data_IF_577508521552
#
_entry.id   IF_577508521552
#
_cell.length_a   1.000
_cell.length_b   1.000
_cell.length_c   1.000
_cell.angle_alpha   90.00
_cell.angle_beta   90.00
_cell.angle_gamma   90.00
#
_symmetry.space_group_name_H-M   'P 1'
#
loop_
_entity.id
_entity.type
_entity.pdbx_description
1 polymer ?
#
# COMPACT_ATOMS: atom_id res chain seq x y z
N UNK A 1 9.33 0.55 -5.31
CA UNK A 1 7.98 -0.27 -5.46
C UNK A 1 7.75 0.16 -6.51
N UNK A 2 7.01 1.94 -6.68
CA UNK A 2 6.61 2.58 -7.87
C UNK A 2 7.40 1.67 -9.05
N UNK A 3 8.47 2.08 -9.52
CA UNK A 3 9.21 1.78 -10.92
C UNK A 3 9.03 0.10 -11.26
N UNK A 4 9.54 -0.51 -10.05
CA UNK A 4 9.00 -1.99 -10.36
C UNK A 4 8.04 -2.21 -10.68
N UNK A 5 6.96 -1.79 -10.05
CA UNK A 5 5.30 -2.13 -10.89
C UNK A 5 4.91 -1.96 -12.00
N UNK A 6 5.95 -0.91 -12.69
CA UNK A 6 5.80 -0.12 -14.32
C UNK A 6 6.66 -0.84 -14.46
N UNK A 7 7.59 -1.29 -14.28
CA UNK A 7 8.65 -2.52 -15.21
C UNK A 7 7.79 -3.66 -15.24
N UNK A 8 7.42 -4.53 -14.29
CA UNK A 8 6.66 -5.31 -14.30
C UNK A 8 5.29 -5.46 -15.14
N UNK A 9 4.71 -4.35 -15.63
CA UNK A 9 3.91 -4.05 -16.62
C UNK A 9 2.76 -4.44 -15.42
N UNK A 10 2.46 -4.82 -14.15
CA UNK A 10 1.10 -5.36 -13.46
C UNK A 10 0.30 -4.48 -13.12
N UNK A 11 0.64 -2.97 -13.58
CA UNK A 11 -0.29 -2.22 -13.09
C UNK A 11 -0.28 -0.83 -13.78
N UNK A 12 -1.16 -0.19 -14.34
CA UNK A 12 -1.24 0.85 -15.05
C UNK A 12 -2.08 1.93 -14.60
N UNK A 13 -2.11 2.87 -13.92
CA UNK A 13 -2.93 4.49 -13.39
C UNK A 13 -3.65 4.34 -14.65
N UNK A 14 -4.68 4.52 -13.71
CA UNK A 14 -5.91 4.93 -14.88
C UNK A 14 -6.54 6.64 -14.21
N UNK A 15 -6.95 6.90 -14.85
CA UNK A 15 -8.13 7.67 -14.67
C UNK A 15 -9.61 7.20 -14.01
N UNK A 16 -9.93 7.63 -13.19
CA UNK A 16 -10.98 7.12 -12.54
C UNK A 16 -12.49 7.61 -13.79
N UNK A 17 -13.58 6.43 -14.39
CA UNK A 17 -14.05 6.68 -15.30
C UNK A 17 -15.12 7.43 -14.70
N UNK A 18 -15.78 8.74 -15.52
CA UNK A 18 -17.28 8.97 -15.31
C UNK A 18 -17.87 8.17 -15.07
N UNK A 19 -19.20 8.41 -13.62
CA UNK A 19 -19.78 7.81 -12.89
C UNK A 19 -19.67 6.66 -12.26
N UNK A 20 -18.23 6.18 -11.79
CA UNK A 20 -17.33 5.21 -10.81
C UNK A 20 -16.71 6.23 -9.62
N UNK A 21 -17.37 5.34 -8.79
CA UNK A 21 -16.22 5.76 -7.11
C UNK A 21 -15.25 5.16 -7.39
N UNK A 22 -14.17 5.95 -6.43
CA UNK A 22 -12.57 5.17 -6.18
C UNK A 22 -13.28 4.49 -4.89
N UNK A 23 -12.72 3.17 -5.22
CA UNK A 23 -12.80 2.69 -3.53
C UNK A 23 -11.86 3.61 -2.70
N UNK A 24 -12.35 3.81 -0.96
CA UNK A 24 -11.22 4.46 -0.63
C UNK A 24 -10.35 3.25 0.04
N UNK A 25 -9.32 3.85 0.19
CA UNK A 25 -7.83 3.46 0.59
C UNK A 25 -7.57 4.23 1.84
N UNK A 26 -6.52 3.59 2.34
CA UNK A 26 -5.62 3.98 3.86
C UNK A 26 -4.72 3.13 4.25
N UNK A 27 -3.49 3.72 4.36
CA UNK A 27 -2.05 2.77 5.34
C UNK A 27 -2.45 2.75 6.51
N UNK A 28 -1.86 1.40 6.60
CA UNK A 28 -1.65 1.03 8.03
C UNK A 28 -0.20 0.61 8.26
N UNK A 29 0.02 1.57 9.23
CA UNK A 29 1.18 2.13 9.81
C UNK A 29 1.57 0.51 10.99
N UNK A 30 2.99 0.00 11.16
CA UNK A 30 2.91 -1.10 12.47
C UNK A 30 4.32 -0.77 12.55
N UNK A 31 4.84 -0.90 13.47
CA UNK A 31 6.11 -1.64 14.17
C UNK A 31 6.19 -2.28 14.78
N UNK A 32 7.26 -3.83 14.14
CA UNK A 32 7.54 -4.58 15.12
C UNK A 32 8.25 -4.51 15.60
N UNK A 33 8.37 -5.24 17.09
CA UNK A 33 9.42 -4.95 17.82
C UNK A 33 9.88 -6.22 18.38
N UNK A 34 11.16 -6.56 18.76
CA UNK A 34 12.09 -7.67 19.30
C UNK A 34 11.96 -8.18 20.66
N UNK A 35 12.03 -9.45 21.02
CA UNK A 35 11.61 -9.71 22.44
C UNK A 35 12.40 -8.71 23.22
N UNK A 36 13.59 -8.41 23.07
CA UNK A 36 14.20 -7.09 23.50
C UNK A 36 13.70 -5.84 24.05
N UNK A 37 12.47 -5.54 23.00
CA UNK A 37 11.44 -3.97 22.49
C UNK A 37 12.51 -3.50 22.24
N UNK A 38 13.52 -3.95 21.22
CA UNK A 38 14.46 -2.69 19.73
C UNK A 38 13.43 -2.62 18.58
N UNK A 39 13.25 -2.01 17.58
CA UNK A 39 12.57 -1.90 16.38
C UNK A 39 13.44 -3.30 15.94
N UNK A 40 12.51 -4.30 15.52
CA UNK A 40 12.99 -4.99 14.43
C UNK A 40 12.40 -4.26 13.07
N UNK A 41 11.47 -3.76 12.89
CA UNK A 41 11.01 -3.17 11.81
C UNK A 41 9.82 -2.51 11.43
N UNK A 42 9.53 -1.88 10.40
CA UNK A 42 8.76 -0.36 10.50
C UNK A 42 8.15 -1.09 9.08
N UNK A 43 6.92 -1.23 9.32
CA UNK A 43 5.89 -2.08 8.20
C UNK A 43 4.92 -1.39 7.69
N UNK A 44 4.67 -0.74 6.80
CA UNK A 44 3.14 -0.48 6.17
C UNK A 44 2.81 -1.36 4.87
N UNK A 45 1.46 -1.29 5.03
CA UNK A 45 0.63 -2.08 3.95
C UNK A 45 -0.44 -0.94 3.87
N UNK A 46 -0.65 -0.88 2.09
CA UNK A 46 -2.19 0.01 1.68
C UNK A 46 -3.11 -0.65 1.88
N UNK A 47 -4.19 -0.76 2.52
CA UNK A 47 -5.19 -1.65 2.40
C UNK A 47 -6.46 -0.56 1.78
N UNK A 48 -7.50 -0.90 0.98
CA UNK A 48 -8.53 -0.77 0.13
C UNK A 48 -10.15 -1.28 1.80
N UNK A 49 -10.83 -0.11 1.76
CA UNK A 49 -11.82 -0.61 2.62
C UNK A 49 -12.80 -0.87 1.52
N UNK A 50 -12.94 -2.66 1.95
CA UNK A 50 -14.37 -3.18 1.19
C UNK A 50 -15.72 -3.41 2.27
#
# INVERSE_FOLDING_TARGET
EYQSLLENRTWKLTCLPPSQKALPCHWVLAVKYNADGTIERFKARLVAQG
#
